data_IF_156548182723
#
_entry.id   IF_156548182723
#
_cell.length_a   1.000
_cell.length_b   1.000
_cell.length_c   1.000
_cell.angle_alpha   90.00
_cell.angle_beta   90.00
_cell.angle_gamma   90.00
#
_symmetry.space_group_name_H-M   'P 1'
#
loop_
_entity.id
_entity.type
_entity.pdbx_description
1 polymer ?
#
# COMPACT_ATOMS: atom_id res chain seq x y z
N UNK A 1 -30.60 30.56 21.22
CA UNK A 1 -30.36 29.49 21.20
C UNK A 1 -29.60 29.17 19.74
N UNK A 2 -28.31 29.01 19.75
CA UNK A 2 -27.21 28.56 18.60
C UNK A 2 -27.36 27.54 17.90
N UNK A 3 -28.05 27.43 16.93
CA UNK A 3 -28.19 26.08 16.63
C UNK A 3 -26.96 25.87 15.51
N UNK A 4 -25.67 25.24 16.33
CA UNK A 4 -25.06 24.60 15.90
C UNK A 4 -25.12 23.11 15.83
N UNK A 5 -25.85 22.90 14.92
CA UNK A 5 -25.71 21.62 14.14
C UNK A 5 -24.19 21.08 13.99
N UNK A 6 -23.68 20.00 14.98
CA UNK A 6 -22.53 19.57 14.71
C UNK A 6 -22.91 18.45 13.72
N UNK A 7 -22.73 18.67 12.27
CA UNK A 7 -22.16 17.98 11.53
C UNK A 7 -22.17 16.39 11.80
N UNK A 8 -22.79 15.61 12.43
CA UNK A 8 -22.10 14.51 12.67
C UNK A 8 -21.00 13.87 11.64
N UNK A 9 -19.70 14.16 11.67
CA UNK A 9 -18.93 13.42 11.33
C UNK A 9 -19.12 12.00 10.80
N UNK A 10 -18.83 11.63 9.46
CA UNK A 10 -19.21 10.77 8.96
C UNK A 10 -18.37 9.34 9.07
N UNK A 11 -18.35 8.43 10.49
CA UNK A 11 -17.32 7.71 10.74
C UNK A 11 -17.45 6.71 9.80
N UNK A 12 -17.76 6.56 8.83
CA UNK A 12 -17.72 5.44 7.94
C UNK A 12 -16.10 5.57 6.47
N UNK A 13 -15.78 6.32 6.65
CA UNK A 13 -14.37 6.55 5.52
C UNK A 13 -13.24 5.95 6.06
N UNK A 14 -12.57 5.27 4.78
CA UNK A 14 -11.85 4.20 5.13
C UNK A 14 -9.99 5.19 4.34
N UNK A 15 -8.74 5.03 5.35
CA UNK A 15 -7.97 5.36 4.57
C UNK A 15 -7.21 4.35 4.20
N UNK A 16 -6.93 4.92 2.28
CA UNK A 16 -5.65 3.78 2.25
C UNK A 16 -4.35 4.96 1.46
N UNK A 17 -3.22 4.12 2.58
CA UNK A 17 -1.94 4.58 2.52
C UNK A 17 -1.24 3.42 1.34
N UNK A 18 -1.13 4.08 0.10
CA UNK A 18 -0.51 3.63 -0.84
C UNK A 18 0.74 3.90 -1.62
N UNK A 19 2.00 3.21 -2.11
CA UNK A 19 2.80 3.46 -3.46
C UNK A 19 2.26 3.56 -4.86
N UNK A 20 1.81 4.70 -5.10
CA UNK A 20 1.50 4.87 -6.56
C UNK A 20 0.29 5.80 -6.80
N UNK A 21 0.26 6.37 -7.88
CA UNK A 21 -1.20 7.14 -8.28
C UNK A 21 -2.35 6.99 -8.70
N UNK A 22 -2.75 5.54 -9.70
CA UNK A 22 -3.16 5.55 -10.95
C UNK A 22 -3.78 3.71 -10.89
N UNK A 23 -2.99 3.03 -10.90
CA UNK A 23 -3.88 1.46 -11.08
C UNK A 23 -4.44 0.91 -10.07
N UNK A 24 -4.59 1.70 -8.87
CA UNK A 24 -4.81 1.09 -7.28
C UNK A 24 -6.46 1.10 -7.49
N UNK A 25 -6.92 2.36 -7.98
CA UNK A 25 -8.64 2.09 -7.92
C UNK A 25 -9.34 0.93 -8.79
N UNK A 26 -8.42 0.86 -9.84
CA UNK A 26 -9.52 -0.78 -10.20
C UNK A 26 -9.09 -1.60 -9.49
N UNK A 27 -7.56 -1.88 -8.91
CA UNK A 27 -7.55 -2.82 -8.19
C UNK A 27 -8.51 -2.80 -6.37
N UNK A 28 -8.28 -2.01 -5.67
CA UNK A 28 -9.41 -1.91 -5.17
C UNK A 28 -10.68 -2.11 -5.30
N UNK A 29 -11.07 -1.14 -6.31
CA UNK A 29 -12.50 -1.70 -6.89
C UNK A 29 -12.76 -2.98 -6.54
N UNK A 30 -11.86 -3.95 -7.43
CA UNK A 30 -11.85 -5.05 -7.91
C UNK A 30 -11.86 -6.41 -6.48
N UNK A 31 -11.30 -5.70 -5.53
CA UNK A 31 -10.66 -6.37 -3.87
C UNK A 31 -12.24 -5.75 -2.79
N UNK A 32 -12.69 -4.49 -3.35
CA UNK A 32 -14.35 -4.43 -2.16
C UNK A 32 -15.25 -4.96 -2.78
N UNK A 33 -15.68 -5.37 -4.05
CA UNK A 33 -16.27 -5.79 -4.70
C UNK A 33 -16.05 -7.78 -4.80
N UNK A 34 -14.94 -8.62 -4.93
CA UNK A 34 -15.26 -9.74 -4.80
C UNK A 34 -14.97 -9.71 -2.96
N UNK A 35 -14.67 -9.13 -2.10
CA UNK A 35 -15.00 -9.19 -0.64
C UNK A 35 -15.79 -8.05 -0.32
N UNK A 36 -17.18 -8.23 -0.11
CA UNK A 36 -18.12 -7.52 0.43
C UNK A 36 -18.26 -7.23 1.87
N UNK A 37 -17.95 -8.68 2.41
CA UNK A 37 -17.49 -8.79 3.93
C UNK A 37 -16.45 -7.54 4.35
N UNK A 38 -15.62 -7.23 3.59
CA UNK A 38 -14.97 -5.92 4.36
C UNK A 38 -15.50 -4.79 4.58
N UNK A 39 -16.58 -4.62 4.31
CA UNK A 39 -17.72 -3.39 4.71
C UNK A 39 -17.15 -1.89 4.22
N UNK A 40 -16.54 -1.99 3.11
CA UNK A 40 -15.81 -0.76 2.97
C UNK A 40 -16.52 -0.17 1.79
N UNK A 41 -17.18 0.74 1.69
CA UNK A 41 -17.99 1.82 0.49
C UNK A 41 -16.51 2.28 -0.34
N UNK A 42 -16.08 2.23 -1.57
CA UNK A 42 -15.59 2.94 -2.44
C UNK A 42 -15.60 4.21 -2.59
N UNK A 43 -16.73 4.96 -2.42
CA UNK A 43 -17.04 6.18 -2.17
C UNK A 43 -16.93 6.88 -1.32
N UNK A 44 -16.59 6.24 0.02
CA UNK A 44 -16.17 6.80 1.68
C UNK A 44 -14.89 6.51 1.34
N UNK A 45 -13.71 6.05 0.77
CA UNK A 45 -12.43 5.68 0.12
C UNK A 45 -11.72 6.82 0.17
N UNK A 46 -10.43 7.14 1.09
CA UNK A 46 -9.82 8.04 0.54
C UNK A 46 -8.35 7.88 0.30
N UNK A 47 -7.64 7.95 -0.83
CA UNK A 47 -6.43 6.91 -1.21
C UNK A 47 -5.31 8.40 -1.07
N UNK A 48 -4.37 7.95 -0.21
CA UNK A 48 -2.94 9.13 -0.07
C UNK A 48 -1.95 8.11 -1.11
N UNK A 49 -1.36 8.97 -1.70
CA UNK A 49 -0.08 8.25 -2.79
C UNK A 49 1.15 8.82 -1.80
N UNK A 50 1.91 7.60 -1.31
CA UNK A 50 3.18 8.22 -0.59
C UNK A 50 4.14 6.67 -0.68
N UNK A 51 5.67 6.71 -0.88
CA UNK A 51 5.84 5.43 -0.34
C UNK A 51 6.57 5.37 0.89
N UNK A 52 6.90 4.37 1.67
CA UNK A 52 7.03 3.93 2.85
C UNK A 52 8.04 5.06 3.70
N UNK A 53 8.88 5.19 3.55
CA UNK A 53 10.50 6.00 3.60
C UNK A 53 9.53 7.93 3.91
N UNK A 54 9.14 8.22 2.78
CA UNK A 54 8.58 9.57 2.96
C UNK A 54 7.66 9.74 3.95
N UNK A 55 6.87 8.45 4.19
CA UNK A 55 5.38 8.28 4.93
C UNK A 55 6.37 8.61 6.67
N UNK A 56 7.18 7.51 6.89
CA UNK A 56 8.35 7.76 8.08
C UNK A 56 9.07 9.20 8.40
N UNK A 57 9.13 9.71 6.98
CA UNK A 57 9.76 10.84 7.87
C UNK A 57 8.86 12.42 7.83
N UNK A 58 7.66 11.99 7.48
CA UNK A 58 6.42 12.92 7.56
C UNK A 58 5.97 12.64 9.29
N UNK A 59 6.30 11.58 9.97
CA UNK A 59 6.18 11.25 10.83
C UNK A 59 6.66 11.68 11.99
N UNK A 60 7.90 11.51 11.37
CA UNK A 60 8.91 12.23 12.55
C UNK A 60 8.95 13.97 12.59
N UNK A 61 8.14 14.27 11.15
CA UNK A 61 8.80 15.60 11.72
C UNK A 61 7.74 16.33 12.79
N UNK A 62 6.40 15.64 12.61
CA UNK A 62 4.93 15.68 13.40
C UNK A 62 5.66 15.83 14.52
N UNK A 63 5.81 14.43 14.94
CA UNK A 63 6.08 13.59 15.94
C UNK A 63 7.61 13.31 16.83
N UNK A 64 8.47 14.15 16.31
CA UNK A 64 10.02 14.01 16.63
C UNK A 64 10.51 12.83 16.25
N UNK A 65 11.98 12.34 16.20
CA UNK A 65 12.69 11.52 16.50
C UNK A 65 12.69 10.39 17.04
N UNK A 66 12.19 9.99 18.08
CA UNK A 66 11.83 9.37 19.23
C UNK A 66 10.60 8.88 19.39
N UNK A 67 9.67 9.27 18.51
CA UNK A 67 8.67 8.74 18.14
C UNK A 67 7.78 7.53 18.16
N UNK A 68 8.90 6.31 18.03
CA UNK A 68 8.52 5.22 18.03
C UNK A 68 9.13 4.61 18.88
N UNK A 69 10.00 4.50 19.98
CA UNK A 69 10.59 4.51 20.94
C UNK A 69 9.75 4.97 22.35
N UNK A 70 8.78 6.40 22.06
CA UNK A 70 7.89 6.94 23.33
C UNK A 70 6.65 6.51 22.65
N UNK A 71 6.10 5.80 21.78
CA UNK A 71 5.49 4.72 21.77
C UNK A 71 4.16 5.95 21.79
N UNK A 72 4.35 6.97 20.56
CA UNK A 72 3.84 7.99 20.30
C UNK A 72 2.34 7.37 19.45
N UNK A 73 1.43 7.77 19.83
CA UNK A 73 -0.33 7.65 19.33
C UNK A 73 -0.43 8.72 18.07
N UNK A 74 0.68 8.10 16.88
CA UNK A 74 0.27 8.54 15.48
C UNK A 74 -0.95 8.54 14.52
N UNK A 75 -1.89 10.08 14.55
CA UNK A 75 -2.87 10.55 13.89
C UNK A 75 -2.39 10.50 12.32
N UNK A 76 -2.15 9.81 11.68
CA UNK A 76 -1.72 9.85 10.40
C UNK A 76 -2.99 10.82 9.81
N UNK A 77 -4.36 10.67 9.37
CA UNK A 77 -5.02 11.87 8.97
C UNK A 77 -4.57 13.02 9.14
N UNK A 78 -4.37 13.42 10.56
CA UNK A 78 -3.35 14.86 10.65
C UNK A 78 -2.35 14.88 9.68
N UNK A 79 -1.44 13.99 10.03
CA UNK A 79 -0.04 14.48 9.67
C UNK A 79 -0.35 14.84 7.80
N UNK A 80 -1.17 13.73 7.35
CA UNK A 80 -1.31 13.92 5.90
C UNK A 80 -2.13 15.17 5.56
N UNK A 81 -3.09 15.63 6.35
CA UNK A 81 -4.15 16.75 5.81
C UNK A 81 -3.51 17.63 6.19
N UNK A 82 -2.46 18.20 7.05
CA UNK A 82 -1.73 18.94 7.67
C UNK A 82 -0.35 19.40 6.67
N UNK A 83 0.38 18.54 6.40
CA UNK A 83 1.03 17.94 4.90
C UNK A 83 0.47 18.66 3.51
N UNK A 84 -0.72 18.27 3.20
CA UNK A 84 -1.51 18.31 2.15
C UNK A 84 -1.98 20.05 1.58
N UNK A 85 -1.56 20.28 3.44
CA UNK A 85 -2.24 21.95 3.30
C UNK A 85 -3.90 21.99 3.13
N UNK A 86 -4.79 21.22 3.41
CA UNK A 86 -6.25 20.81 3.34
C UNK A 86 -6.86 22.00 4.23
N UNK A 87 -7.90 22.23 3.50
CA UNK A 87 -8.62 23.44 4.51
C UNK A 87 -9.55 22.82 5.40
N UNK A 88 -9.52 21.55 5.37
CA UNK A 88 -9.92 20.25 6.46
C UNK A 88 -9.03 19.83 7.00
N UNK A 89 -8.96 19.79 8.16
CA UNK A 89 -7.72 18.82 8.98
C UNK A 89 -8.41 17.80 9.89
N UNK A 90 -8.19 16.85 8.98
CA UNK A 90 -8.65 15.39 9.71
C UNK A 90 -8.03 14.49 10.65
N UNK A 91 -8.54 13.77 11.42
CA UNK A 91 -8.04 13.07 13.03
C UNK A 91 -8.45 11.79 12.49
N UNK A 92 -8.20 10.86 13.07
CA UNK A 92 -8.20 8.90 13.00
C UNK A 92 -9.42 9.12 13.23
N UNK A 93 -10.06 9.67 14.07
CA UNK A 93 -11.72 9.25 14.41
C UNK A 93 -12.66 9.95 13.27
N UNK A 94 -12.63 9.97 12.20
CA UNK A 94 -12.82 10.26 11.11
C UNK A 94 -13.32 9.34 10.01
N UNK A 95 -12.36 7.61 10.51
CA UNK A 95 -11.89 7.00 9.58
C UNK A 95 -12.70 5.82 10.44
N UNK A 96 -13.04 4.68 9.96
CA UNK A 96 -13.36 3.38 10.52
C UNK A 96 -11.97 2.54 10.47
N UNK A 97 -11.33 2.75 8.98
CA UNK A 97 -10.33 1.89 8.77
C UNK A 97 -8.76 2.91 8.35
N UNK A 98 -7.83 2.34 8.89
CA UNK A 98 -6.49 3.29 8.00
C UNK A 98 -5.67 1.81 8.08
N UNK A 99 -5.34 1.75 6.60
CA UNK A 99 -4.29 0.76 6.16
C UNK A 99 -3.48 1.40 5.24
N UNK A 100 -2.47 0.84 5.24
CA UNK A 100 -1.26 1.24 4.81
C UNK A 100 -0.49 0.10 3.88
N UNK A 101 -0.38 -0.04 2.40
CA UNK A 101 0.12 -1.00 1.95
C UNK A 101 1.40 -0.78 1.02
N UNK A 102 2.49 -1.29 1.46
CA UNK A 102 4.00 -0.81 0.61
C UNK A 102 4.73 -1.81 -0.02
N UNK A 103 5.62 -1.84 -0.96
CA UNK A 103 6.71 -3.00 -1.57
C UNK A 103 7.20 -2.78 -0.39
N UNK A 104 7.84 -4.19 -0.42
CA UNK A 104 8.79 -4.00 0.97
C UNK A 104 10.54 -3.84 0.08
N UNK A 105 10.52 -2.41 -0.11
CA UNK A 105 11.75 -2.07 -1.20
C UNK A 105 13.40 -2.07 -0.41
N UNK A 106 13.64 -3.18 -0.65
CA UNK A 106 15.13 -3.41 0.38
C UNK A 106 16.48 -2.45 -0.27
N UNK A 107 16.10 -1.73 -1.53
CA UNK A 107 16.80 -1.76 -2.41
C UNK A 107 16.61 -0.25 -2.31
N UNK A 108 16.14 0.46 -1.77
CA UNK A 108 15.74 1.97 -1.98
C UNK A 108 16.72 2.60 -1.10
N UNK A 109 17.31 3.99 -1.41
CA UNK A 109 18.55 4.12 -0.85
C UNK A 109 18.39 4.45 0.96
N UNK A 110 16.89 4.81 1.16
CA UNK A 110 16.43 5.39 2.05
C UNK A 110 16.27 4.12 3.23
N UNK A 111 16.04 2.83 2.96
CA UNK A 111 15.93 1.63 3.48
C UNK A 111 16.99 1.48 4.70
N UNK A 112 16.07 1.50 5.43
CA UNK A 112 16.96 1.20 7.60
C UNK A 112 15.75 -0.45 7.82
N UNK A 113 16.23 -1.14 8.56
CA UNK A 113 15.61 -2.22 8.95
C UNK A 113 14.42 -2.04 10.61
N UNK A 114 15.32 -0.73 10.86
CA UNK A 114 15.00 -0.39 12.07
C UNK A 114 13.68 0.92 11.92
N UNK A 115 13.39 1.51 10.73
CA UNK A 115 12.51 2.09 10.20
C UNK A 115 11.27 1.49 10.10
N UNK A 116 11.70 -0.39 8.85
CA UNK A 116 10.27 -1.01 8.93
C UNK A 116 10.10 -1.58 10.27
N UNK A 117 10.74 -1.84 11.21
CA UNK A 117 10.89 -2.51 12.26
C UNK A 117 9.33 -1.74 13.01
N UNK A 118 10.40 -0.21 13.13
CA UNK A 118 9.24 0.60 14.17
C UNK A 118 7.63 1.42 13.63
N UNK A 119 7.73 1.05 11.89
CA UNK A 119 6.31 1.23 11.47
C UNK A 119 5.50 -0.14 11.66
N UNK A 120 6.46 -1.01 11.18
CA UNK A 120 5.64 -2.41 12.00
C UNK A 120 4.56 -2.32 13.50
N UNK A 121 5.63 -1.96 14.69
CA UNK A 121 5.25 -1.93 15.50
C UNK A 121 3.78 -0.86 16.05
N UNK A 122 4.16 -0.03 15.52
CA UNK A 122 3.18 1.40 15.52
C UNK A 122 1.92 0.65 14.77
N UNK A 123 2.07 0.25 13.45
CA UNK A 123 0.78 -0.17 12.55
C UNK A 123 0.36 -1.37 12.62
N UNK A 124 -0.45 -1.66 13.56
CA UNK A 124 -1.08 -3.25 13.75
C UNK A 124 -2.27 -3.51 13.73
N UNK A 125 -2.76 -2.21 13.80
CA UNK A 125 -4.39 -2.71 13.88
C UNK A 125 -5.11 -1.14 12.84
N UNK A 126 -5.88 -1.73 12.14
CA UNK A 126 -6.66 -0.67 11.09
C UNK A 126 -7.92 -0.39 11.83
N UNK A 127 -8.26 -0.36 12.57
CA UNK A 127 -9.36 0.59 13.80
C UNK A 127 -8.84 1.32 14.46
N UNK A 128 -7.58 1.09 14.70
CA UNK A 128 -6.46 2.52 15.33
C UNK A 128 -5.83 3.18 14.69
N UNK A 129 -4.38 2.95 15.26
CA UNK A 129 -3.21 3.91 14.43
C UNK A 129 -3.61 3.76 13.14
N UNK A 130 -3.82 2.47 12.49
CA UNK A 130 -3.54 1.77 11.12
C UNK A 130 -2.98 0.58 11.16
N UNK A 131 -3.17 -0.08 9.91
CA UNK A 131 -2.42 -1.35 9.53
C UNK A 131 -1.54 -1.91 8.53
N UNK A 132 -0.24 -2.00 8.88
CA UNK A 132 0.95 -2.27 7.69
C UNK A 132 0.84 -3.83 7.17
N UNK A 133 0.65 -3.11 5.72
CA UNK A 133 0.74 -4.94 4.80
C UNK A 133 2.16 -4.00 4.42
N UNK A 134 2.79 -5.06 4.19
CA UNK A 134 4.30 -5.08 3.25
C UNK A 134 4.14 -6.49 2.30
N UNK A 135 4.05 -5.93 1.28
CA UNK A 135 4.07 -6.61 -0.50
C UNK A 135 5.45 -7.50 -0.28
N UNK A 136 5.64 -8.74 -0.09
CA UNK A 136 6.95 -9.41 0.01
C UNK A 136 6.76 -10.82 0.09
N UNK A 137 7.27 -11.76 -0.69
CA UNK A 137 8.38 -11.60 -2.13
C UNK A 137 7.70 -10.86 -3.49
N UNK A 138 8.84 -10.59 -4.06
CA UNK A 138 7.84 -9.67 -5.71
C UNK A 138 7.61 -10.85 -6.55
N UNK A 139 6.61 -10.29 -6.49
CA UNK A 139 5.87 -11.17 -7.54
C UNK A 139 6.76 -11.95 -8.91
N UNK A 140 7.61 -10.89 -9.69
CA UNK A 140 8.76 -11.05 -10.34
C UNK A 140 9.72 -12.60 -9.78
N UNK A 141 9.84 -12.77 -8.64
CA UNK A 141 10.70 -13.86 -8.16
C UNK A 141 10.11 -14.91 -8.20
N UNK A 142 8.57 -15.13 -7.94
CA UNK A 142 7.75 -16.25 -8.26
C UNK A 142 7.95 -16.59 -9.76
N UNK A 143 8.02 -15.14 -10.62
CA UNK A 143 7.80 -15.93 -11.89
C UNK A 143 9.26 -15.96 -12.60
N UNK A 144 10.42 -16.19 -11.68
CA UNK A 144 11.82 -16.15 -12.59
C UNK A 144 11.84 -18.11 -12.25
N UNK A 145 11.34 -18.73 -13.05
CA UNK A 145 11.64 -20.17 -13.81
C UNK A 145 12.69 -20.30 -14.60
N UNK A 146 13.52 -20.85 -14.89
CA UNK A 146 14.51 -20.87 -16.15
C UNK A 146 13.92 -22.22 -16.81
N UNK A 147 13.51 -23.22 -16.02
CA UNK A 147 13.38 -24.50 -16.67
C UNK A 147 12.09 -24.98 -15.93
N UNK A 148 11.43 -26.15 -16.14
CA UNK A 148 10.49 -26.94 -15.41
C UNK A 148 10.89 -28.24 -15.61
N UNK A 149 11.27 -28.89 -14.62
CA UNK A 149 11.55 -27.92 -13.28
C UNK A 149 12.48 -27.68 -12.86
N UNK A 150 12.92 -26.37 -11.95
CA UNK A 150 14.17 -25.23 -12.23
C UNK A 150 14.58 -26.08 -10.90
N UNK A 151 15.75 -26.32 -10.56
CA UNK A 151 16.31 -27.65 -9.23
C UNK A 151 16.92 -25.76 -8.61
N UNK A 152 17.37 -25.04 -9.07
CA UNK A 152 17.70 -24.11 -8.48
C UNK A 152 17.58 -23.16 -7.96
N UNK A 153 15.73 -22.82 -8.68
CA UNK A 153 15.03 -21.64 -7.64
C UNK A 153 14.96 -21.28 -6.33
N UNK A 154 14.95 -22.31 -5.68
CA UNK A 154 15.30 -22.35 -4.20
C UNK A 154 16.46 -20.90 -3.55
N UNK A 155 16.96 -21.50 -4.25
CA UNK A 155 18.82 -21.02 -4.04
C UNK A 155 19.07 -19.64 -4.67
N UNK A 156 18.07 -19.55 -5.82
CA UNK A 156 18.46 -18.32 -6.40
C UNK A 156 18.83 -16.81 -6.19
N UNK A 157 20.15 -16.30 -6.21
CA UNK A 157 20.05 -15.03 -5.49
C UNK A 157 20.46 -13.91 -6.28
N UNK A 158 19.72 -12.85 -6.46
CA UNK A 158 20.17 -11.69 -7.56
C UNK A 158 20.79 -10.49 -6.47
N UNK A 159 21.46 -9.96 -6.89
CA UNK A 159 22.83 -9.03 -6.67
C UNK A 159 21.74 -7.71 -6.47
N UNK A 160 21.41 -7.03 -5.31
CA UNK A 160 20.95 -6.23 -4.49
C UNK A 160 20.88 -4.75 -5.46
N UNK A 161 22.95 -4.37 -5.97
CA UNK A 161 22.90 -3.47 -6.67
C UNK A 161 22.44 -3.66 -8.59
N UNK A 162 20.82 -4.21 -8.88
CA UNK A 162 20.42 -3.61 -10.02
C UNK A 162 19.59 -3.10 -9.27
N UNK A 163 19.75 -1.84 -9.45
CA UNK A 163 18.64 -0.34 -9.13
C UNK A 163 18.29 -0.52 -10.86
N UNK A 164 16.82 -0.10 -11.46
CA UNK A 164 15.59 -0.30 -10.21
C UNK A 164 15.43 -1.62 -10.52
N UNK A 165 14.48 -2.17 -9.76
CA UNK A 165 13.28 -3.14 -9.65
C UNK A 165 13.00 -3.34 -11.19
N UNK A 166 13.15 -2.63 -11.90
CA UNK A 166 13.03 -2.79 -13.21
C UNK A 166 14.30 -3.30 -13.93
N UNK A 167 15.24 -3.26 -13.77
CA UNK A 167 16.82 -4.33 -14.56
C UNK A 167 15.40 -5.86 -13.93
N UNK A 168 15.45 -6.27 -12.80
CA UNK A 168 15.61 -7.51 -12.48
C UNK A 168 14.02 -7.83 -13.18
N UNK A 169 12.83 -6.98 -13.45
CA UNK A 169 11.69 -7.36 -14.06
C UNK A 169 12.17 -7.80 -15.30
N UNK A 170 12.85 -6.70 -15.99
CA UNK A 170 13.46 -7.19 -17.08
C UNK A 170 14.41 -8.66 -17.37
N UNK A 171 15.14 -8.97 -16.36
CA UNK A 171 15.83 -9.98 -16.13
C UNK A 171 14.70 -11.24 -16.27
N UNK A 172 14.05 -11.01 -15.34
CA UNK A 172 12.87 -11.97 -15.26
C UNK A 172 12.06 -12.56 -16.47
N UNK A 173 11.70 -11.20 -17.44
CA UNK A 173 10.84 -11.22 -18.45
C UNK A 173 11.90 -12.07 -19.50
N UNK A 174 13.44 -12.13 -19.40
CA UNK A 174 13.94 -12.54 -20.42
C UNK A 174 14.71 -13.80 -20.23
N UNK A 175 14.07 -14.53 -18.51
CA UNK A 175 15.04 -15.73 -18.48
C UNK A 175 13.85 -17.26 -17.85
N UNK A 176 12.88 -16.11 -18.07
CA UNK A 176 12.08 -17.02 -17.54
C UNK A 176 10.88 -17.46 -18.59
N UNK A 177 10.90 -19.00 -18.29
CA UNK A 177 10.18 -20.31 -18.86
C UNK A 177 8.62 -19.79 -19.04
N UNK A 178 8.11 -19.35 -17.57
CA UNK A 178 6.76 -19.06 -17.61
C UNK A 178 6.45 -17.78 -18.66
N UNK A 179 7.03 -16.99 -18.91
CA UNK A 179 6.64 -15.67 -19.85
C UNK A 179 5.92 -16.33 -21.00
N UNK A 180 6.27 -17.13 -21.11
CA UNK A 180 5.75 -17.88 -22.72
C UNK A 180 4.01 -18.74 -22.39
N UNK A 181 3.56 -18.74 -21.37
CA UNK A 181 2.51 -19.31 -20.62
C UNK A 181 1.82 -18.38 -20.09
N UNK A 182 2.33 -17.62 -19.29
CA UNK A 182 1.92 -15.99 -18.23
C UNK A 182 1.67 -15.16 -19.12
N UNK A 183 0.57 -14.66 -19.82
CA UNK A 183 0.25 -13.50 -20.04
C UNK A 183 -0.72 -12.39 -19.14
N UNK A 184 -0.22 -12.76 -17.88
CA UNK A 184 -0.97 -12.06 -16.61
C UNK A 184 -1.17 -10.69 -17.06
N UNK A 185 -0.78 -9.84 -17.27
CA UNK A 185 -1.10 -8.78 -17.04
C UNK A 185 -2.69 -8.16 -17.83
N UNK A 186 -2.26 -8.99 -19.51
CA UNK A 186 -3.05 -8.31 -20.35
C UNK A 186 -4.78 -9.32 -19.90
N UNK A 187 -4.53 -10.22 -18.99
CA UNK A 187 -5.91 -10.46 -18.29
C UNK A 187 -6.56 -9.64 -17.45
N UNK A 188 -6.40 -9.09 -16.57
CA UNK A 188 -6.80 -7.88 -16.06
C UNK A 188 -7.27 -6.59 -16.69
N UNK A 189 -6.79 -6.43 -17.89
CA UNK A 189 -7.40 -5.56 -19.24
C UNK A 189 -8.72 -5.64 -19.60
N UNK A 190 -8.40 -6.96 -19.90
CA UNK A 190 -9.91 -8.24 -20.01
C UNK A 190 -11.06 -7.76 -19.13
N UNK A 191 -10.50 -7.77 -18.09
CA UNK A 191 -12.07 -7.96 -17.05
C UNK A 191 -12.65 -6.50 -16.76
N UNK A 192 -11.33 -6.19 -16.75
CA UNK A 192 -11.96 -4.30 -16.75
C UNK A 192 -12.72 -3.82 -18.05
N UNK A 193 -12.56 -4.23 -19.17
CA UNK A 193 -13.13 -4.02 -20.36
C UNK A 193 -14.46 -5.39 -20.58
N UNK A 194 -15.03 -5.81 -19.86
CA UNK A 194 -16.09 -6.57 -20.41
C UNK A 194 -16.89 -5.30 -19.80
N UNK A 195 -18.11 -4.86 -21.25
CA UNK A 195 -19.34 -4.49 -20.46
C UNK A 195 -20.35 -5.25 -19.47
N UNK A 196 -20.96 -4.60 -18.65
CA UNK A 196 -22.06 -4.54 -17.27
C UNK A 196 -22.91 -5.70 -18.03
N UNK A 197 -22.81 -6.85 -17.76
CA UNK A 197 -23.71 -7.86 -17.96
C UNK A 197 -25.01 -7.58 -17.03
N UNK A 198 -25.95 -6.37 -17.76
CA UNK A 198 -26.82 -6.06 -16.40
C UNK A 198 -27.74 -7.35 -16.55
N UNK A 199 -28.15 -8.28 -16.30
CA UNK A 199 -30.11 -9.06 -15.72
C UNK A 199 -29.98 -8.55 -14.53
#
# INVERSE_FOLDING_TARGET
MNNYAVETRRRSRSLLIVEGKHEKNELFWLIFKCFPELNIDINDVWIYGTNIYKLYEDIVREYGNDWAKDRIDVDLPFVISKKEHMETVYYRNDFTNIILVFDYERHDPAFSEEKILEMQHCFEDSTDMGKLYLNYPMIESYLHLKSMPDGEYINRKIPVSLQPGDRYKCLVKSESVLGKFIELPHRIDKLSNTPDICN
#
